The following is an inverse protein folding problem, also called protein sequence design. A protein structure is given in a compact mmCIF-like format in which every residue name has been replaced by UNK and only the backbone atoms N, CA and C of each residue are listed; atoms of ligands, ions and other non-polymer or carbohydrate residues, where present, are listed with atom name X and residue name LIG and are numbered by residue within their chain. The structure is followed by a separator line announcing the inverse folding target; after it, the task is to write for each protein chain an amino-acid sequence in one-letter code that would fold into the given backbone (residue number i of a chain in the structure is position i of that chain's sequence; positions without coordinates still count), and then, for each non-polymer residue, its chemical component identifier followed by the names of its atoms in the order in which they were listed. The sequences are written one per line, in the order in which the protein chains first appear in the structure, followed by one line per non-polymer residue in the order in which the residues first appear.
data_IF_694891707176
#
_entry.id   IF_694891707176
#
_cell.length_a   1.000
_cell.length_b   1.000
_cell.length_c   1.000
_cell.angle_alpha   90.00
_cell.angle_beta   90.00
_cell.angle_gamma   90.00
#
_symmetry.space_group_name_H-M   'P 1'
#
loop_
_entity.id
_entity.type
_entity.pdbx_description
1 polymer ?
#
# COMPACT_ATOMS: atom_id res chain seq x y z
N UNK A 1 -1.50 -11.59 17.16
CA UNK A 1 -2.12 -9.84 16.36
C UNK A 1 -1.82 -10.14 14.98
N UNK A 2 -2.62 -10.95 14.19
CA UNK A 2 -2.79 -11.37 12.94
C UNK A 2 -3.12 -10.38 12.41
N UNK A 3 -2.74 -9.90 10.85
CA UNK A 3 -3.04 -8.99 9.39
C UNK A 3 -4.19 -9.69 9.35
N UNK A 4 -5.17 -8.66 9.34
CA UNK A 4 -6.96 -8.70 9.19
C UNK A 4 -7.11 -9.08 7.45
N UNK A 5 -7.93 -10.47 7.75
CA UNK A 5 -8.48 -10.47 5.80
C UNK A 5 -8.57 -9.53 5.20
N UNK A 6 -9.24 -8.48 5.27
CA UNK A 6 -9.05 -7.21 4.54
C UNK A 6 -7.91 -6.73 4.35
N UNK A 7 -6.90 -6.51 5.36
CA UNK A 7 -5.31 -5.94 5.29
C UNK A 7 -4.80 -7.23 3.86
N UNK A 8 -5.05 -8.69 4.00
CA UNK A 8 -4.43 -8.97 3.17
C UNK A 8 -4.91 -9.27 2.02
N UNK A 9 -6.58 -9.28 1.66
CA UNK A 9 -7.16 -8.84 0.11
C UNK A 9 -6.54 -7.49 -0.24
N UNK A 10 -6.34 -6.46 0.71
CA UNK A 10 -5.51 -5.22 0.04
C UNK A 10 -3.98 -5.70 -0.22
N UNK A 11 -3.77 -5.73 0.50
CA UNK A 11 -2.06 -6.45 -0.16
C UNK A 11 -2.01 -7.26 -1.53
N UNK A 12 -3.24 -8.13 -1.59
CA UNK A 12 -2.91 -9.30 -2.48
C UNK A 12 -3.46 -7.89 -3.77
N UNK A 13 -4.29 -7.53 -4.28
CA UNK A 13 -4.61 -6.45 -5.39
C UNK A 13 -4.04 -5.64 -5.35
N UNK A 14 -2.90 -4.65 -4.36
CA UNK A 14 -2.27 -4.32 -4.73
C UNK A 14 -0.86 -4.90 -5.00
N UNK A 15 -0.82 -5.91 -4.61
CA UNK A 15 0.29 -6.86 -5.11
C UNK A 15 0.52 -6.99 -6.74
N UNK A 16 -0.77 -7.83 -7.05
CA UNK A 16 -1.03 -7.77 -8.39
C UNK A 16 -0.90 -6.63 -9.41
N UNK A 17 -1.10 -5.21 -8.95
CA UNK A 17 -0.54 -4.45 -9.80
C UNK A 17 0.72 -4.04 -9.78
N UNK A 18 1.55 -4.17 -8.59
CA UNK A 18 2.99 -4.26 -8.81
C UNK A 18 3.26 -5.66 -9.82
N UNK A 19 3.05 -6.41 -10.08
CA UNK A 19 3.55 -7.78 -10.48
C UNK A 19 3.36 -7.24 -12.02
N UNK A 20 2.47 -6.44 -12.55
CA UNK A 20 2.38 -6.69 -13.78
C UNK A 20 3.00 -5.77 -14.32
N UNK A 21 3.58 -4.49 -13.74
CA UNK A 21 4.23 -3.34 -14.54
C UNK A 21 5.60 -3.08 -13.45
N UNK A 22 6.13 -4.05 -12.89
CA UNK A 22 7.53 -4.30 -12.39
C UNK A 22 8.10 -5.21 -12.51
N UNK A 23 9.57 -5.37 -12.09
CA UNK A 23 9.98 -7.19 -12.05
C UNK A 23 10.03 -7.67 -10.49
N UNK A 24 9.26 -7.18 -9.86
CA UNK A 24 8.93 -8.08 -8.73
C UNK A 24 7.48 -9.07 -8.54
N UNK A 25 8.89 -10.10 -8.06
CA UNK A 25 7.55 -11.23 -7.63
C UNK A 25 6.69 -10.71 -6.94
N UNK A 26 5.17 -11.96 -6.86
CA UNK A 26 4.34 -11.45 -5.89
C UNK A 26 4.65 -11.15 -4.70
N UNK A 27 5.74 -12.32 -4.08
CA UNK A 27 5.93 -12.03 -2.51
C UNK A 27 6.91 -11.14 -2.08
N UNK A 28 7.92 -10.59 -2.95
CA UNK A 28 8.16 -8.99 -2.64
C UNK A 28 7.60 -7.95 -2.87
N UNK A 29 6.41 -8.00 -4.18
CA UNK A 29 5.35 -7.17 -4.05
C UNK A 29 4.38 -6.96 -2.68
N UNK A 30 3.76 -8.02 -2.13
CA UNK A 30 3.23 -8.29 -0.59
C UNK A 30 4.80 -8.13 0.49
N UNK A 31 5.83 -8.29 0.34
CA UNK A 31 6.18 -7.80 1.91
C UNK A 31 6.74 -6.32 1.50
N UNK A 32 6.87 -5.97 0.34
CA UNK A 32 7.15 -4.34 0.46
C UNK A 32 5.91 -3.37 0.36
N UNK A 33 4.56 -4.12 0.17
CA UNK A 33 3.73 -3.25 0.89
C UNK A 33 3.26 -3.14 2.21
N UNK A 34 3.42 -4.69 2.97
CA UNK A 34 3.61 -4.66 4.22
C UNK A 34 4.30 -3.72 5.42
N UNK A 35 5.70 -3.83 4.58
CA UNK A 35 6.63 -3.12 5.26
C UNK A 35 6.19 -1.42 5.31
N UNK A 36 6.15 -1.33 4.08
CA UNK A 36 5.19 0.04 3.86
C UNK A 36 4.41 0.70 5.11
N UNK A 37 3.03 -0.10 4.99
CA UNK A 37 1.86 -0.37 5.59
C UNK A 37 2.80 -0.25 7.25
N UNK A 38 3.17 -0.97 7.71
CA UNK A 38 4.19 -1.16 8.94
C UNK A 38 4.66 0.26 9.47
N UNK A 39 5.63 0.44 8.31
CA UNK A 39 6.23 1.39 8.76
C UNK A 39 5.73 2.74 9.09
N UNK A 40 4.57 2.87 8.48
CA UNK A 40 3.53 4.33 8.22
C UNK A 40 2.98 4.11 9.85
N UNK A 41 2.08 2.52 9.88
CA UNK A 41 1.89 2.84 10.90
C UNK A 41 2.44 3.13 12.29
N UNK A 42 3.35 2.58 12.16
CA UNK A 42 4.74 3.03 13.27
C UNK A 42 4.87 4.20 13.80
N UNK A 43 4.75 4.94 12.75
CA UNK A 43 5.48 6.14 12.28
C UNK A 43 4.10 7.07 13.53
N UNK A 44 2.88 6.78 13.15
CA UNK A 44 1.43 7.17 13.04
C UNK A 44 1.36 6.65 14.82
N UNK A 45 2.11 6.03 15.78
CA UNK A 45 2.01 5.04 16.60
C UNK A 45 0.45 4.82 16.38
N UNK A 46 -0.70 4.18 15.62
CA UNK A 46 -1.64 3.86 15.47
C UNK A 46 -1.90 2.38 14.52
N UNK A 47 -3.20 1.47 14.69
CA UNK A 47 -3.97 0.32 14.29
C UNK A 47 -4.65 0.44 13.10
N UNK A 48 -4.39 0.22 12.44
CA UNK A 48 -5.25 -0.54 10.79
C UNK A 48 -6.75 -0.47 11.23
N UNK A 49 -7.02 -0.83 12.73
CA UNK A 49 -8.70 -0.84 13.06
C UNK A 49 -8.69 0.82 13.29
N UNK A 50 -7.85 1.58 14.55
CA UNK A 50 -7.72 2.47 15.02
C UNK A 50 -8.09 3.44 13.53
N UNK A 51 -7.27 3.44 12.45
CA UNK A 51 -7.46 4.02 10.99
C UNK A 51 -9.15 4.13 10.42
N UNK A 52 -9.60 2.82 10.49
CA UNK A 52 -10.83 2.49 9.74
C UNK A 52 -11.70 3.50 10.70
N UNK A 53 -11.64 3.87 11.97
CA UNK A 53 -12.47 4.79 12.62
C UNK A 53 -12.27 6.31 12.45
N UNK A 54 -10.92 6.42 11.74
CA UNK A 54 -10.90 7.86 12.06
C UNK A 54 -11.53 8.45 10.49
N UNK A 55 -11.62 9.85 10.26
CA UNK A 55 -12.15 10.53 9.34
C UNK A 55 -11.28 10.41 8.23
N UNK A 56 -12.14 10.59 6.92
CA UNK A 56 -11.85 10.33 5.65
C UNK A 56 -10.09 10.94 5.55
N UNK A 57 -10.26 11.82 5.90
CA UNK A 57 -8.58 13.30 5.65
C UNK A 57 -7.56 12.11 6.02
N UNK A 58 -7.55 11.30 7.03
CA UNK A 58 -6.48 11.01 7.88
C UNK A 58 -6.74 9.38 7.04
N UNK A 59 -7.60 8.51 6.72
CA UNK A 59 -7.09 7.98 5.78
C UNK A 59 -6.85 7.55 4.43
N UNK A 60 -6.75 9.14 4.15
CA UNK A 60 -6.85 9.57 2.64
C UNK A 60 -4.78 9.89 2.65
N UNK A 61 -4.92 10.72 3.72
CA UNK A 61 -3.29 10.59 4.32
C UNK A 61 -2.22 9.61 4.32
N UNK A 62 -3.17 8.73 5.44
CA UNK A 62 -2.22 7.22 5.79
C UNK A 62 -2.00 6.86 3.92
N UNK A 63 -3.06 6.35 2.91
CA UNK A 63 -2.69 5.93 2.27
C UNK A 63 -1.57 6.60 0.70
N UNK A 64 -1.79 7.52 1.30
CA UNK A 64 -0.62 8.82 0.25
C UNK A 64 0.69 8.49 0.91
N UNK A 65 0.94 8.51 2.35
CA UNK A 65 2.48 8.69 2.93
C UNK A 65 2.70 6.40 2.41
N UNK A 66 1.45 5.93 2.70
CA UNK A 66 1.97 4.39 2.52
C UNK A 66 2.60 4.36 0.87
N UNK A 67 1.87 4.73 -0.33
CA UNK A 67 2.21 4.79 -1.49
C UNK A 67 3.57 5.26 -1.30
N UNK A 68 3.57 6.68 -1.08
CA UNK A 68 5.63 7.14 -0.75
C UNK A 68 6.28 6.07 -0.74
N UNK A 69 5.97 5.31 0.54
CA UNK A 69 7.24 4.17 0.79
C UNK A 69 7.05 3.01 0.49
N UNK A 70 6.28 2.69 -0.65
CA UNK A 70 6.58 2.09 -1.52
C UNK A 70 6.77 2.26 -3.24
N UNK A 71 6.64 3.68 -3.19
CA UNK A 71 7.94 4.00 -4.41
C UNK A 71 9.35 4.11 -3.88
N UNK A 72 9.50 4.79 -2.66
CA UNK A 72 10.77 4.80 -2.43
C UNK A 72 11.54 3.71 -2.34
N UNK A 73 10.90 2.13 -1.97
CA UNK A 73 11.10 1.35 -1.59
C UNK A 73 11.64 0.72 -3.31
N UNK A 74 10.84 0.92 -4.19
CA UNK A 74 11.18 0.47 -5.56
C UNK A 74 12.28 0.96 -6.00
N UNK A 75 12.22 2.62 -5.69
CA UNK A 75 13.41 3.56 -6.28
C UNK A 75 14.96 3.21 -5.49
N UNK A 76 14.97 2.47 -4.33
CA UNK A 76 15.81 2.10 -3.55
C UNK A 76 16.67 1.05 -4.18
N UNK A 77 15.61 0.13 -5.03
CA UNK A 77 16.31 -1.12 -5.11
C UNK A 77 16.24 -1.03 -7.08
N UNK A 78 17.38 -1.01 -7.56
CA UNK A 78 17.94 -1.10 -8.62
C UNK A 78 16.93 -2.01 -9.94
N UNK A 79 16.78 -3.34 -9.72
CA UNK A 79 16.24 -4.82 -10.06
C UNK A 79 14.71 -4.16 -9.90
N UNK A 80 14.37 -3.57 -9.65
CA UNK A 80 12.86 -3.40 -9.47
C UNK A 80 12.46 -1.87 -10.32
N UNK A 81 13.15 -1.33 -10.51
CA UNK A 81 12.95 -0.05 -11.60
C UNK A 81 12.52 -0.02 -12.73
N UNK A 82 11.20 0.56 -12.30
CA UNK A 82 9.79 0.41 -14.00
C UNK A 82 10.11 1.76 -14.09
N UNK A 83 9.81 1.95 -15.72
CA UNK A 83 9.74 3.16 -16.13
C UNK A 83 7.53 4.23 -16.14
N UNK A 84 7.06 2.95 -15.07
CA UNK A 84 5.64 3.29 -15.01
C UNK A 84 5.42 3.60 -13.74
N UNK A 85 6.25 3.50 -13.05
CA UNK A 85 5.98 3.40 -11.51
C UNK A 85 4.46 4.56 -10.71
N UNK A 86 4.68 6.29 -11.57
CA UNK A 86 3.88 6.99 -11.45
C UNK A 86 2.47 6.35 -11.40
N UNK A 87 2.36 5.66 -12.45
CA UNK A 87 0.64 5.32 -13.13
C UNK A 87 0.48 4.10 -12.84
N UNK A 88 1.58 3.07 -11.69
CA UNK A 88 1.07 2.19 -11.03
C UNK A 88 0.51 3.12 -9.48
N UNK A 89 1.78 3.84 -8.74
CA UNK A 89 1.57 4.76 -7.35
C UNK A 89 -0.47 5.12 -7.76
N UNK A 90 -0.55 5.91 -9.27
CA UNK A 90 -1.81 6.35 -9.16
C UNK A 90 -2.96 5.29 -9.11
N UNK A 91 -2.77 3.64 -9.45
CA UNK A 91 -3.57 2.55 -9.80
C UNK A 91 -3.70 2.37 -8.11
N UNK A 92 -2.48 1.79 -7.69
CA UNK A 92 -2.44 1.77 -6.34
C UNK A 92 -3.21 2.26 -4.77
N UNK A 93 -2.61 4.00 -4.91
CA UNK A 93 -4.15 4.68 -4.52
C UNK A 93 -5.76 4.73 -4.74
N UNK A 94 -5.70 4.19 -6.25
CA UNK A 94 -7.13 4.01 -6.37
C UNK A 94 -7.56 2.87 -5.76
N UNK A 95 -7.10 1.88 -6.22
CA UNK A 95 -7.32 0.82 -5.46
C UNK A 95 -7.80 0.79 -3.81
N UNK A 96 -6.52 0.86 -3.05
CA UNK A 96 -6.87 1.32 -1.12
C UNK A 96 -7.61 2.17 -1.63
N UNK A 97 -7.93 3.71 -1.60
CA UNK A 97 -9.13 4.49 -1.36
C UNK A 97 -10.24 4.00 -1.69
N UNK A 98 -10.67 3.53 -2.87
CA UNK A 98 -11.88 2.76 -3.00
C UNK A 98 -12.00 1.61 -2.38
N UNK A 99 -11.23 0.45 -2.15
CA UNK A 99 -11.32 -0.74 -0.83
C UNK A 99 -11.83 0.05 0.63
N UNK A 100 -11.65 1.62 0.73
CA UNK A 100 -11.96 2.22 1.84
C UNK A 100 -13.08 2.96 1.75
N UNK A 101 -13.96 3.20 0.71
CA UNK A 101 -15.39 3.69 0.18
C UNK A 101 -16.23 2.68 -0.04
N UNK A 102 -15.96 1.58 -0.41
CA UNK A 102 -17.37 0.18 -0.28
C UNK A 102 -17.96 0.42 0.86
N UNK A 103 -17.46 0.79 2.50
CA UNK A 103 -17.77 0.37 3.40
C UNK A 103 -18.89 1.43 4.01
N UNK A 104 -19.57 2.37 3.04
CA UNK A 104 -20.74 3.33 3.64
C UNK A 104 -21.95 2.42 2.97
#
# INVERSE_FOLDING_TARGET
MGVSERQLELIKEAAEILIGESRLTKEEAIQLISASIKKELGKRATTLEALNGSPKSDRTSFIRAVVLHVEEGIQSNPEWRTRHIDKFIESFYKVLHDSWQKER
#
